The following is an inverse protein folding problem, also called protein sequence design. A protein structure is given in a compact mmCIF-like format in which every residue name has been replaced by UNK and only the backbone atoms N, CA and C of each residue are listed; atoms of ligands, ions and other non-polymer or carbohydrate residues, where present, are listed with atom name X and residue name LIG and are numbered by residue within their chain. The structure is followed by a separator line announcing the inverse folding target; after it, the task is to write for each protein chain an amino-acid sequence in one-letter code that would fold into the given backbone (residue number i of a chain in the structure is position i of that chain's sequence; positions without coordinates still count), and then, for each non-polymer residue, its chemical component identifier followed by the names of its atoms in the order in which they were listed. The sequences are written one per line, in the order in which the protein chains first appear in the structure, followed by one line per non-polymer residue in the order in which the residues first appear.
data_IF_222622368819
#
_entry.id   IF_222622368819
#
_cell.length_a   1.000
_cell.length_b   1.000
_cell.length_c   1.000
_cell.angle_alpha   90.00
_cell.angle_beta   90.00
_cell.angle_gamma   90.00
#
_symmetry.space_group_name_H-M   'P 1'
#
loop_
_entity.id
_entity.type
_entity.pdbx_description
1 polymer ?
#
# COMPACT_ATOMS: atom_id res chain seq x y z
N UNK A 1 -82.49 -18.65 -7.71
CA UNK A 1 -81.31 -18.93 -7.83
C UNK A 1 -80.88 -18.28 -9.58
N UNK A 2 -79.92 -17.60 -9.41
CA UNK A 2 -78.23 -17.47 -9.82
C UNK A 2 -77.74 -17.20 -8.76
N UNK A 3 -76.32 -17.35 -8.52
CA UNK A 3 -74.81 -17.46 -8.55
C UNK A 3 -74.21 -16.60 -8.41
N UNK A 4 -73.15 -16.31 -7.67
CA UNK A 4 -72.48 -15.32 -6.81
C UNK A 4 -71.48 -14.81 -7.25
N UNK A 5 -71.06 -13.34 -8.08
CA UNK A 5 -70.01 -13.07 -8.72
C UNK A 5 -69.59 -11.78 -7.72
N UNK A 6 -68.62 -12.33 -6.12
CA UNK A 6 -67.61 -11.33 -5.98
C UNK A 6 -66.27 -11.28 -6.44
N UNK A 7 -66.17 -9.71 -6.76
CA UNK A 7 -65.26 -9.19 -7.40
C UNK A 7 -64.54 -8.39 -6.36
N UNK A 8 -63.42 -9.04 -5.36
CA UNK A 8 -62.63 -8.14 -4.31
C UNK A 8 -61.83 -6.84 -4.86
N UNK A 9 -61.79 -5.97 -5.18
CA UNK A 9 -60.38 -4.80 -5.30
C UNK A 9 -59.98 -4.53 -4.32
N UNK A 10 -58.71 -4.82 -3.82
CA UNK A 10 -57.90 -4.25 -2.64
C UNK A 10 -57.51 -2.74 -3.04
N UNK A 11 -57.95 -2.02 -2.54
CA UNK A 11 -57.41 -0.09 -2.16
C UNK A 11 -56.00 -0.20 -2.05
N UNK A 12 -54.81 -0.21 -2.97
CA UNK A 12 -53.26 0.04 -2.64
C UNK A 12 -53.44 1.38 -1.61
N UNK A 13 -52.96 1.84 -0.34
CA UNK A 13 -52.62 2.64 0.08
C UNK A 13 -51.02 2.67 -0.47
N UNK A 14 -50.49 4.34 -0.41
CA UNK A 14 -49.24 4.52 -0.63
C UNK A 14 -48.31 4.06 0.12
N UNK A 15 -46.89 3.88 -0.31
CA UNK A 15 -46.07 3.32 0.63
C UNK A 15 -45.11 4.54 1.36
N UNK A 16 -44.96 4.62 1.97
CA UNK A 16 -44.41 5.95 2.37
C UNK A 16 -42.61 6.01 1.83
N UNK A 17 -41.91 6.62 2.19
CA UNK A 17 -40.83 6.45 1.78
C UNK A 17 -39.90 6.46 2.90
N UNK A 18 -39.21 5.20 3.08
CA UNK A 18 -38.38 5.01 4.00
C UNK A 18 -37.29 5.24 3.91
N UNK A 19 -36.81 6.07 4.28
CA UNK A 19 -35.58 6.27 4.67
C UNK A 19 -34.29 5.03 5.26
N UNK A 20 -33.59 4.53 3.90
CA UNK A 20 -32.63 3.73 4.72
C UNK A 20 -31.56 4.34 5.45
N UNK A 21 -31.33 4.79 6.30
CA UNK A 21 -30.28 4.80 8.12
C UNK A 21 -29.32 3.64 7.45
N UNK A 22 -28.61 3.71 6.54
CA UNK A 22 -27.13 2.91 6.58
C UNK A 22 -26.63 2.49 8.17
N UNK A 23 -26.97 1.98 8.91
CA UNK A 23 -26.24 1.86 10.05
C UNK A 23 -24.95 0.70 9.30
N UNK A 24 -23.86 1.26 9.36
CA UNK A 24 -22.63 0.83 9.08
C UNK A 24 -22.73 -0.38 10.25
N UNK A 25 -23.23 -1.55 9.89
CA UNK A 25 -22.49 -2.71 10.92
C UNK A 25 -21.09 -2.79 11.38
N UNK A 26 -21.46 -2.44 12.88
CA UNK A 26 -20.33 -3.15 13.61
C UNK A 26 -20.00 -4.16 13.40
N UNK A 27 -18.48 -4.86 12.32
CA UNK A 27 -17.50 -5.94 12.88
C UNK A 27 -17.23 -5.80 13.89
N UNK A 28 -17.24 -7.72 14.12
CA UNK A 28 -17.31 -7.82 15.80
C UNK A 28 -15.74 -7.74 15.66
N UNK A 29 -15.38 -6.90 15.87
CA UNK A 29 -13.32 -6.62 16.61
C UNK A 29 -13.56 -7.43 17.77
N UNK A 30 -14.16 -7.93 18.62
CA UNK A 30 -13.97 -7.41 20.02
C UNK A 30 -13.54 -9.01 21.04
N UNK A 31 -12.46 -9.75 20.00
CA UNK A 31 -12.30 -11.18 19.96
C UNK A 31 -10.55 -11.32 19.95
N UNK A 32 -10.33 -10.23 18.98
CA UNK A 32 -8.91 -10.53 19.06
C UNK A 32 -7.62 -9.66 19.78
N UNK A 33 -7.67 -10.65 20.80
CA UNK A 33 -6.06 -10.35 21.75
C UNK A 33 -4.83 -9.85 21.13
N UNK A 34 -4.48 -9.23 20.08
CA UNK A 34 -3.72 -8.40 19.79
C UNK A 34 -2.45 -8.37 20.92
N UNK A 35 -1.87 -9.66 21.42
CA UNK A 35 -0.71 -9.49 22.44
C UNK A 35 0.44 -8.47 22.26
N UNK A 36 0.28 -7.07 23.03
CA UNK A 36 1.38 -6.25 22.42
C UNK A 36 2.89 -7.24 22.96
N UNK A 37 3.72 -7.65 21.40
CA UNK A 37 4.95 -8.19 21.70
C UNK A 37 5.87 -7.09 22.75
N UNK A 38 6.01 -8.27 24.34
CA UNK A 38 6.43 -7.46 25.61
C UNK A 38 7.89 -7.42 24.72
N UNK A 39 8.64 -5.98 25.88
CA UNK A 39 9.53 -5.72 25.30
C UNK A 39 10.89 -6.40 26.18
N UNK A 40 10.45 -7.52 26.33
CA UNK A 40 11.09 -8.80 27.05
C UNK A 40 11.53 -9.63 25.83
N UNK A 41 10.71 -9.42 25.08
CA UNK A 41 11.02 -10.64 24.03
C UNK A 41 12.33 -10.05 23.01
N UNK A 42 13.30 -11.61 22.86
CA UNK A 42 14.06 -11.27 21.82
C UNK A 42 14.20 -10.76 20.91
N UNK A 43 13.12 -10.36 19.90
CA UNK A 43 13.48 -9.07 18.61
C UNK A 43 13.25 -8.09 19.19
N UNK A 44 12.88 -7.26 20.36
CA UNK A 44 13.19 -6.56 20.61
C UNK A 44 14.71 -5.84 20.73
N UNK A 45 15.26 -6.92 22.18
CA UNK A 45 16.64 -6.89 22.07
C UNK A 45 17.62 -7.03 21.04
N UNK A 46 17.08 -7.58 19.78
CA UNK A 46 17.85 -7.40 18.58
C UNK A 46 17.52 -6.12 17.97
N UNK A 47 16.63 -5.16 18.17
CA UNK A 47 16.01 -4.39 17.41
C UNK A 47 17.03 -3.18 18.39
N UNK A 48 16.89 -3.16 19.61
CA UNK A 48 17.61 -2.29 20.28
C UNK A 48 19.14 -2.13 20.60
N UNK A 49 19.79 -3.42 20.21
CA UNK A 49 21.18 -3.20 19.65
C UNK A 49 21.59 -2.73 18.69
N UNK A 50 20.43 -2.97 17.31
CA UNK A 50 20.89 -2.54 15.91
C UNK A 50 20.30 -1.18 16.10
N UNK A 51 19.68 -0.65 17.16
CA UNK A 51 19.42 1.01 16.67
C UNK A 51 20.50 1.77 17.60
N UNK A 52 21.01 0.98 18.77
CA UNK A 52 22.34 1.59 19.60
C UNK A 52 23.24 1.79 18.45
N UNK A 53 23.83 0.56 18.08
CA UNK A 53 24.84 0.87 17.00
C UNK A 53 24.51 1.63 15.40
N UNK A 54 23.17 1.33 15.35
CA UNK A 54 23.07 2.51 13.90
C UNK A 54 23.34 4.41 14.72
N UNK A 55 22.87 4.61 15.80
CA UNK A 55 23.04 5.49 16.72
C UNK A 55 24.17 5.68 16.49
N UNK A 56 25.53 4.88 17.31
CA UNK A 56 26.83 5.14 17.41
C UNK A 56 27.97 5.60 15.66
N UNK A 57 27.20 4.89 14.55
CA UNK A 57 27.63 4.92 13.71
C UNK A 57 27.14 6.75 12.98
N UNK A 58 25.85 7.26 13.15
CA UNK A 58 25.50 8.41 13.07
C UNK A 58 26.35 9.26 13.60
N UNK A 59 25.98 9.28 15.15
CA UNK A 59 27.37 9.91 15.88
C UNK A 59 28.78 10.28 15.69
N UNK A 60 29.34 9.08 15.08
CA UNK A 60 30.35 9.32 14.22
C UNK A 60 30.49 9.52 13.22
N UNK A 61 30.19 9.33 12.55
CA UNK A 61 29.38 10.28 11.20
C UNK A 61 29.57 11.86 11.45
N UNK A 62 28.25 12.26 12.32
CA UNK A 62 28.12 14.07 12.84
C UNK A 62 29.10 14.28 13.49
N UNK A 63 30.33 13.60 14.11
CA UNK A 63 31.37 13.92 14.75
C UNK A 63 32.52 14.17 13.61
N UNK A 64 32.08 13.47 12.62
CA UNK A 64 33.72 13.41 11.46
C UNK A 64 33.65 14.41 10.67
N UNK A 65 32.12 15.29 10.62
CA UNK A 65 31.94 16.50 9.81
C UNK A 65 31.32 17.49 10.44
N UNK A 66 31.73 17.69 12.04
CA UNK A 66 31.33 18.63 12.70
C UNK A 66 30.38 18.87 13.06
N UNK A 67 29.54 18.45 12.61
CA UNK A 67 28.03 18.51 13.07
C UNK A 67 27.73 17.69 14.69
N UNK A 68 28.28 18.42 15.90
CA UNK A 68 28.30 17.18 16.82
C UNK A 68 27.42 18.18 17.58
N UNK A 69 26.71 19.06 17.41
CA UNK A 69 25.05 20.10 17.91
C UNK A 69 23.94 19.56 17.47
N UNK A 70 23.86 18.21 16.22
CA UNK A 70 23.01 17.48 15.80
C UNK A 70 22.62 16.47 16.66
N UNK A 71 21.35 16.03 17.10
CA UNK A 71 21.05 14.94 17.51
C UNK A 71 20.29 14.27 16.70
N UNK A 72 20.28 12.99 16.65
CA UNK A 72 19.31 11.67 16.30
C UNK A 72 18.47 11.33 17.35
N UNK A 73 17.34 11.19 16.80
CA UNK A 73 16.66 10.69 17.76
C UNK A 73 15.54 9.43 16.73
N UNK A 74 15.62 8.22 16.86
CA UNK A 74 14.14 7.41 16.33
C UNK A 74 13.79 7.23 17.37
N UNK A 75 12.33 7.59 16.59
CA UNK A 75 11.38 7.54 17.06
C UNK A 75 10.96 6.03 16.59
N UNK A 76 10.26 5.15 17.31
CA UNK A 76 9.30 4.06 17.05
C UNK A 76 8.09 4.49 16.89
N UNK A 77 8.29 4.21 15.45
CA UNK A 77 6.76 4.49 14.48
C UNK A 77 5.65 3.10 15.06
N UNK A 78 4.95 3.69 16.22
CA UNK A 78 4.03 2.39 16.50
C UNK A 78 2.71 2.15 15.19
N UNK A 79 2.82 3.04 14.01
CA UNK A 79 2.35 2.56 13.33
C UNK A 79 2.66 0.40 12.90
N UNK A 80 1.91 -0.37 13.44
CA UNK A 80 2.52 -1.75 14.03
C UNK A 80 2.23 -2.32 12.11
N UNK A 81 3.73 -2.57 12.13
CA UNK A 81 3.80 -3.29 11.07
C UNK A 81 3.38 -4.56 11.13
N UNK A 82 1.74 -5.04 10.43
CA UNK A 82 1.59 -6.54 10.33
C UNK A 82 2.27 -6.64 9.49
N UNK A 83 3.85 -6.94 9.91
CA UNK A 83 5.06 -7.53 9.09
C UNK A 83 5.04 -8.92 9.13
N UNK A 84 4.11 -9.69 9.10
CA UNK A 84 3.29 -10.76 9.01
C UNK A 84 3.55 -10.86 7.24
N UNK A 85 4.94 -10.74 6.89
CA UNK A 85 4.81 -11.32 5.59
C UNK A 85 4.79 -12.22 5.29
N UNK A 86 4.77 -13.32 6.17
CA UNK A 86 4.12 -15.04 6.22
C UNK A 86 2.42 -14.89 5.85
N UNK A 87 1.88 -14.41 6.50
CA UNK A 87 0.32 -14.07 6.32
C UNK A 87 0.31 -12.91 5.23
N UNK A 88 0.95 -12.40 5.19
CA UNK A 88 0.13 -11.53 3.71
C UNK A 88 1.03 -11.92 2.19
N UNK A 89 2.15 -13.52 2.17
CA UNK A 89 1.82 -14.25 1.26
C UNK A 89 1.20 -15.31 1.47
N UNK A 90 0.24 -15.71 2.69
CA UNK A 90 -0.71 -17.18 2.69
C UNK A 90 -2.02 -16.07 2.75
N UNK A 91 -2.53 -15.00 3.20
CA UNK A 91 -3.79 -14.38 2.91
C UNK A 91 -4.03 -14.01 1.36
N UNK A 92 -2.68 -13.32 0.96
CA UNK A 92 -3.13 -12.48 -0.47
C UNK A 92 -4.00 -11.43 -0.29
N UNK A 93 -4.49 -11.16 0.98
CA UNK A 93 -5.10 -9.50 1.30
C UNK A 93 -4.20 -8.43 1.01
N UNK A 94 -4.82 -7.90 -0.12
CA UNK A 94 -4.73 -6.46 -0.28
C UNK A 94 -5.11 -5.33 1.07
N UNK A 95 -3.93 -4.93 1.28
CA UNK A 95 -4.13 -3.68 2.40
C UNK A 95 -4.96 -2.60 1.61
N UNK A 96 -5.89 -1.98 1.56
CA UNK A 96 -6.95 -1.04 0.80
C UNK A 96 -5.74 0.27 0.76
N UNK A 97 -5.52 0.66 2.32
CA UNK A 97 -4.55 1.44 2.52
C UNK A 97 -3.32 1.66 2.06
N UNK A 98 -2.76 0.86 1.16
CA UNK A 98 -1.78 1.08 0.44
C UNK A 98 -1.96 2.16 -0.81
N UNK A 99 -3.42 1.96 -1.55
CA UNK A 99 -3.94 2.76 -2.81
C UNK A 99 -4.38 4.61 -1.97
N UNK A 100 -4.95 4.25 -0.71
CA UNK A 100 -5.59 5.31 -0.13
C UNK A 100 -4.99 6.42 1.06
N UNK A 101 -4.08 5.76 1.14
CA UNK A 101 -3.46 6.34 2.43
C UNK A 101 -1.85 6.78 2.12
N UNK A 102 -1.21 7.87 2.59
CA UNK A 102 -0.30 8.93 2.61
C UNK A 102 0.88 7.49 2.08
N UNK A 103 2.04 7.61 1.44
CA UNK A 103 3.22 6.48 1.09
C UNK A 103 3.51 6.33 2.69
N UNK A 104 3.57 4.37 2.66
CA UNK A 104 4.07 4.13 4.01
C UNK A 104 5.22 3.26 3.97
N UNK A 105 6.45 3.07 5.05
CA UNK A 105 7.55 2.28 4.95
C UNK A 105 7.29 0.99 4.65
N UNK A 106 8.31 0.13 4.13
CA UNK A 106 7.97 -0.75 3.18
C UNK A 106 7.40 -0.83 1.64
N UNK A 107 6.58 0.07 1.15
CA UNK A 107 5.60 0.03 -0.23
C UNK A 107 7.25 0.57 -1.34
N UNK A 108 6.70 0.04 -2.33
CA UNK A 108 6.81 -0.04 -3.63
C UNK A 108 7.22 1.39 -4.58
N UNK A 109 8.60 2.21 -5.01
CA UNK A 109 8.20 3.07 -5.85
C UNK A 109 9.23 2.99 -7.12
N UNK A 110 8.74 4.10 -8.07
CA UNK A 110 9.62 3.70 -9.17
C UNK A 110 9.49 4.75 -10.14
N UNK A 111 10.24 5.21 -10.80
CA UNK A 111 10.56 6.36 -11.58
C UNK A 111 9.57 6.47 -12.56
N UNK A 112 8.91 7.51 -12.47
CA UNK A 112 8.03 7.63 -13.96
C UNK A 112 8.60 6.82 -15.31
N UNK A 113 9.39 7.30 -15.63
CA UNK A 113 9.90 6.67 -16.83
C UNK A 113 10.56 5.14 -16.66
N UNK A 114 10.45 4.35 -16.10
CA UNK A 114 10.69 3.25 -15.24
C UNK A 114 9.94 2.46 -14.71
N UNK A 115 8.15 2.73 -15.34
CA UNK A 115 7.62 1.58 -14.59
C UNK A 115 8.03 0.41 -14.28
N UNK A 116 8.93 -0.56 -15.20
CA UNK A 116 9.46 -1.84 -14.54
C UNK A 116 10.24 -1.73 -13.30
N UNK A 117 10.64 -0.54 -12.81
CA UNK A 117 12.06 -0.27 -11.66
C UNK A 117 10.88 -0.73 -10.13
N UNK A 118 12.07 -1.16 -9.02
CA UNK A 118 11.24 -1.57 -8.18
C UNK A 118 12.01 -0.82 -7.30
N UNK A 119 12.35 0.17 -6.60
CA UNK A 119 12.65 0.89 -5.04
C UNK A 119 11.55 0.46 -3.99
N UNK A 120 12.04 0.52 -2.74
CA UNK A 120 11.08 0.28 -1.77
C UNK A 120 11.15 1.71 -1.08
N UNK A 121 9.99 2.22 -0.05
CA UNK A 121 10.00 3.78 0.74
C UNK A 121 10.76 3.06 1.77
N UNK A 122 11.64 3.06 2.45
CA UNK A 122 12.59 3.49 3.62
C UNK A 122 11.75 3.68 4.81
N UNK A 123 11.06 4.82 5.06
CA UNK A 123 10.40 5.63 5.41
C UNK A 123 10.53 6.96 5.29
N UNK A 124 10.10 7.59 6.53
CA UNK A 124 10.28 9.38 6.37
C UNK A 124 11.24 9.94 7.76
N UNK A 125 11.81 10.93 7.48
CA UNK A 125 12.38 11.34 8.84
C UNK A 125 12.52 13.15 8.35
N UNK A 126 12.26 13.46 9.48
CA UNK A 126 12.37 15.11 9.46
C UNK A 126 13.32 15.73 9.97
N UNK A 127 13.75 16.70 9.23
CA UNK A 127 14.95 17.60 9.45
C UNK A 127 14.58 18.61 10.18
N UNK A 128 15.20 18.92 11.25
CA UNK A 128 14.84 20.53 12.25
C UNK A 128 16.03 20.64 12.10
N UNK A 129 16.14 21.80 10.70
CA UNK A 129 18.02 22.66 10.24
C UNK A 129 17.58 23.99 11.34
N UNK A 130 18.89 24.33 11.71
CA UNK A 130 19.32 25.54 12.95
C UNK A 130 18.87 27.53 11.78
N UNK A 131 17.58 28.04 12.88
CA UNK A 131 16.98 28.73 12.07
C UNK A 131 16.12 28.31 11.29
N UNK A 132 15.40 27.13 11.17
CA UNK A 132 13.90 27.48 10.33
C UNK A 132 12.91 26.42 11.72
N UNK A 133 11.64 27.14 11.43
CA UNK A 133 10.79 27.27 12.59
C UNK A 133 10.29 25.68 12.23
N UNK A 134 9.99 25.58 10.49
CA UNK A 134 9.36 23.70 10.38
C UNK A 134 10.45 22.67 9.94
N UNK A 135 9.68 21.28 10.76
CA UNK A 135 10.92 20.77 9.93
C UNK A 135 11.19 19.94 8.50
N UNK A 136 11.36 19.85 8.35
CA UNK A 136 11.51 19.75 6.69
C UNK A 136 11.65 17.71 6.65
N UNK A 137 10.57 17.10 6.38
CA UNK A 137 10.68 16.14 5.77
C UNK A 137 11.08 15.74 4.89
N UNK A 138 11.73 14.26 4.84
CA UNK A 138 12.49 13.78 3.75
C UNK A 138 12.32 12.15 3.79
N UNK A 139 11.92 11.90 2.46
CA UNK A 139 11.96 10.08 2.44
C UNK A 139 13.20 9.24 2.23
N UNK A 140 13.20 8.46 3.37
CA UNK A 140 14.28 7.30 2.61
C UNK A 140 14.13 6.07 1.61
N UNK A 141 14.87 6.02 1.06
CA UNK A 141 14.26 4.68 -0.22
C UNK A 141 15.44 3.42 0.35
N UNK A 142 15.17 2.10 0.64
CA UNK A 142 16.04 1.50 0.59
C UNK A 142 16.04 0.91 -0.98
N UNK A 143 18.01 0.46 -0.97
CA UNK A 143 18.58 -0.21 -2.05
C UNK A 143 18.12 -0.02 -3.43
N UNK A 144 17.24 0.23 -4.19
CA UNK A 144 17.64 0.86 -6.03
C UNK A 144 17.78 1.81 -6.54
N UNK A 145 18.88 2.13 -6.49
CA UNK A 145 18.81 3.51 -7.11
C UNK A 145 18.01 4.06 -8.11
N UNK A 146 16.82 5.26 -7.62
CA UNK A 146 16.35 5.77 -9.30
C UNK A 146 17.38 6.45 -10.20
N UNK A 147 17.14 5.08 -11.22
CA UNK A 147 18.10 5.61 -12.16
C UNK A 147 17.58 6.34 -13.31
N UNK A 148 17.34 7.50 -13.29
CA UNK A 148 16.59 7.99 -14.53
C UNK A 148 17.21 7.64 -16.25
N UNK A 149 15.78 7.75 -17.06
CA UNK A 149 16.26 6.91 -18.07
C UNK A 149 16.74 8.48 -19.18
N UNK A 150 17.94 8.45 -19.84
CA UNK A 150 18.10 8.87 -21.14
C UNK A 150 17.07 8.91 -22.49
N UNK A 151 16.11 8.12 -22.19
CA UNK A 151 14.99 7.98 -23.29
C UNK A 151 14.65 9.42 -23.37
N UNK A 152 14.37 9.76 -24.51
CA UNK A 152 13.25 10.56 -24.81
C UNK A 152 13.67 12.06 -23.96
N UNK A 153 14.45 12.05 -23.18
CA UNK A 153 15.18 13.58 -22.66
C UNK A 153 15.84 14.43 -23.42
N UNK A 154 15.43 15.61 -23.04
CA UNK A 154 16.56 16.08 -23.71
C UNK A 154 18.01 16.37 -24.22
N UNK A 155 18.69 17.14 -24.62
CA UNK A 155 20.70 17.13 -24.27
C UNK A 155 20.96 17.66 -23.72
N UNK A 156 20.28 18.26 -22.66
CA UNK A 156 20.61 18.85 -21.23
C UNK A 156 19.90 18.31 -20.26
N UNK A 157 19.01 17.13 -20.52
CA UNK A 157 18.60 16.58 -18.99
C UNK A 157 19.58 15.30 -19.37
N UNK A 158 19.80 14.79 -20.65
CA UNK A 158 20.63 13.48 -20.52
C UNK A 158 22.05 13.53 -19.99
N UNK A 159 22.69 14.84 -20.12
CA UNK A 159 23.95 15.46 -19.43
C UNK A 159 23.96 15.39 -18.24
N UNK A 160 22.70 15.58 -17.25
CA UNK A 160 22.44 15.52 -16.53
C UNK A 160 22.18 14.69 -15.54
N UNK A 161 21.92 13.76 -16.00
CA UNK A 161 21.53 12.62 -15.72
C UNK A 161 22.74 11.47 -15.80
N UNK A 162 23.46 11.99 -16.80
CA UNK A 162 24.69 10.93 -16.55
C UNK A 162 26.03 11.70 -15.26
N UNK A 163 25.58 13.34 -15.08
CA UNK A 163 26.54 13.49 -13.99
C UNK A 163 26.33 13.42 -12.85
N UNK A 164 24.20 12.79 -12.78
CA UNK A 164 23.87 12.77 -11.50
C UNK A 164 24.41 10.82 -10.99
N UNK A 165 24.69 10.03 -12.33
CA UNK A 165 25.45 8.96 -12.12
C UNK A 165 26.73 8.97 -11.95
N UNK A 166 27.38 9.82 -11.86
CA UNK A 166 29.01 9.83 -11.60
C UNK A 166 28.61 10.54 -9.88
N UNK A 167 28.66 11.99 -10.53
CA UNK A 167 28.79 12.97 -8.91
C UNK A 167 27.77 12.84 -7.95
N UNK A 168 26.24 11.62 -7.86
CA UNK A 168 25.09 11.96 -7.26
C UNK A 168 24.26 12.87 -7.79
N UNK A 169 22.87 12.71 -6.92
CA UNK A 169 22.35 14.05 -6.77
C UNK A 169 22.60 14.81 -5.80
N UNK A 170 22.87 16.11 -5.85
CA UNK A 170 23.30 16.76 -4.97
C UNK A 170 21.88 17.25 -4.08
N UNK A 171 22.26 17.86 -2.74
CA UNK A 171 20.81 18.17 -2.06
C UNK A 171 20.38 19.65 -2.71
N UNK A 172 20.99 20.04 -2.81
CA UNK A 172 20.42 21.60 -3.74
C UNK A 172 20.72 21.73 -4.95
N UNK A 173 20.12 20.58 -5.74
CA UNK A 173 20.27 20.37 -7.37
C UNK A 173 18.64 21.00 -7.44
N UNK A 174 18.15 21.77 -7.73
CA UNK A 174 16.83 22.25 -8.58
C UNK A 174 16.16 21.66 -9.45
N UNK A 175 17.11 21.10 -10.28
CA UNK A 175 16.56 20.26 -11.49
C UNK A 175 16.28 18.84 -10.91
N UNK A 176 16.22 18.41 -9.66
CA UNK A 176 15.66 16.70 -8.91
C UNK A 176 14.34 17.21 -9.52
N UNK A 177 13.44 18.54 -9.18
CA UNK A 177 12.02 18.49 -9.68
C UNK A 177 11.60 17.75 -10.71
N UNK A 178 12.54 17.45 -11.85
CA UNK A 178 12.33 16.59 -13.00
C UNK A 178 12.21 15.22 -12.74
N UNK A 179 12.49 14.66 -11.63
CA UNK A 179 11.95 13.12 -11.27
C UNK A 179 10.59 12.91 -10.73
N UNK A 180 10.15 12.48 -11.28
CA UNK A 180 8.58 12.19 -10.91
C UNK A 180 9.06 10.41 -10.51
N UNK A 181 8.44 10.19 -9.09
CA UNK A 181 8.15 9.05 -8.49
C UNK A 181 7.20 8.88 -7.95
N UNK A 182 6.54 7.52 -8.90
CA UNK A 182 5.26 7.02 -8.53
C UNK A 182 5.30 6.27 -7.37
N UNK A 183 4.23 6.06 -6.81
CA UNK A 183 3.90 5.71 -5.47
C UNK A 183 2.25 5.30 -5.64
N UNK A 184 2.35 3.91 -5.38
CA UNK A 184 2.72 3.07 -5.90
C UNK A 184 3.55 2.52 -6.95
N UNK A 185 4.31 1.56 -6.89
CA UNK A 185 5.06 1.81 -8.42
C UNK A 185 3.85 1.15 -9.26
N UNK A 186 3.97 1.36 -10.96
CA UNK A 186 2.88 0.60 -11.36
C UNK A 186 3.04 -0.81 -12.22
N UNK A 187 4.49 -1.26 -11.70
CA UNK A 187 4.37 -2.84 -11.72
C UNK A 187 3.88 -3.83 -10.73
N UNK A 188 4.04 -3.04 -8.99
CA UNK A 188 3.56 -3.28 -7.87
C UNK A 188 1.91 -3.53 -8.17
N UNK A 189 1.13 -2.85 -8.60
CA UNK A 189 -0.16 -2.60 -9.30
C UNK A 189 -0.61 -3.49 -9.99
N UNK A 190 -0.10 -3.77 -11.26
CA UNK A 190 0.02 -4.55 -12.04
C UNK A 190 -0.10 -5.83 -11.42
N UNK A 191 1.44 -6.88 -10.48
CA UNK A 191 1.61 -8.03 -10.10
C UNK A 191 0.10 -8.17 -9.29
N UNK A 192 -0.11 -6.81 -8.54
CA UNK A 192 -1.59 -7.35 -7.81
C UNK A 192 -2.34 -7.44 -8.13
N UNK A 193 -2.66 -6.70 -9.33
CA UNK A 193 -3.70 -7.20 -10.13
C UNK A 193 -3.62 -8.47 -10.81
N UNK A 194 -2.48 -8.94 -11.18
CA UNK A 194 -2.31 -10.45 -11.87
C UNK A 194 -2.68 -11.40 -10.61
N UNK A 195 -2.52 -11.42 -9.18
CA UNK A 195 -2.81 -11.92 -8.33
C UNK A 195 -4.60 -12.20 -7.94
N UNK A 196 -4.78 -10.98 -7.69
CA UNK A 196 -6.22 -10.40 -7.92
C UNK A 196 -7.23 -11.60 -8.74
N UNK A 197 -6.63 -10.98 -10.15
CA UNK A 197 -7.51 -11.99 -11.19
C UNK A 197 -7.04 -13.36 -11.14
N UNK A 198 -5.62 -13.82 -10.51
CA UNK A 198 -5.93 -15.17 -10.30
C UNK A 198 -6.94 -15.81 -9.49
N UNK A 199 -6.92 -15.43 -8.18
CA UNK A 199 -8.02 -15.46 -6.98
C UNK A 199 -9.52 -15.87 -7.84
N UNK A 200 -9.99 -14.44 -8.56
CA UNK A 200 -10.99 -14.61 -9.43
C UNK A 200 -11.05 -15.65 -10.55
N UNK A 201 -10.14 -16.24 -10.75
CA UNK A 201 -10.72 -17.35 -11.79
C UNK A 201 -10.36 -19.08 -10.66
N UNK A 202 -9.57 -18.90 -9.78
CA UNK A 202 -9.77 -19.52 -8.29
C UNK A 202 -10.90 -19.77 -7.65
N UNK A 203 -11.52 -18.77 -7.71
CA UNK A 203 -13.15 -18.84 -7.19
C UNK A 203 -14.15 -19.16 -8.18
N UNK A 204 -14.06 -18.44 -9.05
CA UNK A 204 -14.86 -19.01 -10.36
C UNK A 204 -14.65 -20.20 -11.00
N UNK A 205 -14.36 -21.56 -10.07
CA UNK A 205 -14.24 -22.50 -10.63
C UNK A 205 -15.41 -23.41 -11.19
N UNK A 206 -15.43 -24.73 -12.05
CA UNK A 206 -16.98 -25.11 -12.16
C UNK A 206 -17.66 -25.05 -11.16
N UNK A 207 -17.27 -26.15 -9.52
CA UNK A 207 -18.16 -25.68 -8.96
C UNK A 207 -18.66 -24.53 -8.29
N UNK A 208 -18.22 -23.41 -8.08
CA UNK A 208 -19.32 -22.47 -7.92
C UNK A 208 -19.75 -21.93 -9.42
N UNK A 209 -19.47 -22.00 -10.22
CA UNK A 209 -20.66 -21.72 -11.69
C UNK A 209 -21.61 -22.67 -11.44
N UNK A 210 -21.90 -23.42 -11.07
CA UNK A 210 -22.66 -24.72 -10.81
C UNK A 210 -23.80 -24.28 -9.99
N UNK A 211 -22.73 -23.61 -8.65
CA UNK A 211 -23.38 -23.15 -7.35
C UNK A 211 -24.34 -22.21 -7.81
N UNK A 212 -24.24 -20.78 -8.50
CA UNK A 212 -23.81 -19.60 -8.43
C UNK A 212 -25.37 -19.93 -9.61
N UNK A 213 -25.73 -20.51 -10.63
CA UNK A 213 -26.49 -21.58 -11.45
C UNK A 213 -27.82 -22.24 -10.64
N UNK A 214 -27.84 -22.67 -9.90
CA UNK A 214 -28.67 -23.38 -9.02
C UNK A 214 -29.48 -21.94 -7.67
N UNK A 215 -28.46 -21.09 -7.68
CA UNK A 215 -28.76 -20.19 -6.88
C UNK A 215 -29.90 -18.89 -7.33
N UNK A 216 -29.04 -18.83 -8.50
CA UNK A 216 -30.30 -17.74 -9.69
C UNK A 216 -31.57 -18.65 -10.32
N UNK A 217 -31.54 -19.62 -9.83
CA UNK A 217 -32.62 -20.52 -10.65
C UNK A 217 -33.68 -20.52 -9.20
N UNK A 218 -33.55 -20.46 -8.70
CA UNK A 218 -34.11 -20.57 -7.14
C UNK A 218 -34.06 -22.37 -6.48
N UNK A 219 -33.18 -22.89 -7.16
CA UNK A 219 -32.98 -24.04 -6.47
C UNK A 219 -32.07 -24.56 -5.11
N UNK A 220 -32.43 -25.66 -4.83
CA UNK A 220 -32.28 -26.03 -2.75
C UNK A 220 -30.78 -26.31 -3.15
N UNK A 221 -29.69 -25.57 -2.63
CA UNK A 221 -28.74 -25.98 -1.95
C UNK A 221 -28.33 -26.33 -1.29
N UNK A 222 -27.61 -27.75 -0.92
CA UNK A 222 -27.37 -28.09 0.24
C UNK A 222 -26.67 -27.59 1.42
N UNK A 223 -26.73 -27.61 2.63
CA UNK A 223 -26.84 -26.50 3.59
C UNK A 223 -24.84 -26.27 3.56
N UNK A 224 -24.42 -27.07 3.50
CA UNK A 224 -22.60 -27.19 3.18
C UNK A 224 -22.47 -26.32 2.11
N UNK A 225 -23.01 -26.81 0.97
CA UNK A 225 -22.84 -25.86 -0.48
C UNK A 225 -23.23 -24.65 -0.08
N UNK A 226 -24.27 -24.15 0.46
CA UNK A 226 -24.64 -22.79 0.35
C UNK A 226 -23.59 -22.12 1.14
N UNK A 227 -23.64 -22.32 2.37
CA UNK A 227 -22.17 -21.87 3.09
C UNK A 227 -20.92 -21.21 2.32
N UNK A 228 -20.21 -22.28 1.86
CA UNK A 228 -19.35 -22.37 0.61
C UNK A 228 -19.62 -21.50 -0.12
N UNK A 229 -20.70 -21.57 -1.25
CA UNK A 229 -21.22 -20.35 -2.40
C UNK A 229 -21.04 -18.62 -1.65
N UNK A 230 -21.99 -18.82 -0.27
CA UNK A 230 -21.93 -17.59 0.24
C UNK A 230 -20.49 -16.66 0.69
N UNK A 231 -19.75 -17.77 0.95
CA UNK A 231 -18.25 -16.92 1.47
C UNK A 231 -17.32 -17.18 -0.02
N UNK A 232 -17.73 -17.87 -1.16
CA UNK A 232 -16.88 -17.62 -2.45
C UNK A 232 -17.46 -16.23 -2.72
N UNK A 233 -18.52 -16.13 -2.86
CA UNK A 233 -19.48 -14.99 -3.27
C UNK A 233 -19.10 -13.88 -3.21
N UNK A 234 -18.90 -13.85 -1.85
CA UNK A 234 -18.42 -12.47 -1.04
C UNK A 234 -17.15 -12.31 -1.05
N UNK A 235 -15.70 -13.53 -1.37
CA UNK A 235 -14.30 -13.18 -1.95
C UNK A 235 -14.62 -12.73 -2.97
N UNK A 236 -15.26 -13.37 -3.94
CA UNK A 236 -15.40 -12.83 -5.27
C UNK A 236 -15.53 -11.31 -5.66
N UNK A 237 -16.77 -11.11 -5.09
CA UNK A 237 -16.94 -9.56 -4.59
C UNK A 237 -16.05 -8.28 -4.57
N UNK A 238 -15.33 -9.02 -2.95
CA UNK A 238 -14.49 -8.51 -2.90
C UNK A 238 -13.06 -8.14 -4.12
N UNK A 239 -12.70 -9.25 -4.01
CA UNK A 239 -11.56 -9.08 -5.25
C UNK A 239 -11.85 -8.28 -6.32
N UNK A 240 -12.98 -8.42 -7.11
CA UNK A 240 -13.81 -7.62 -8.31
C UNK A 240 -13.80 -6.08 -7.60
N UNK A 241 -14.33 -5.74 -6.45
CA UNK A 241 -14.31 -4.45 -6.13
C UNK A 241 -12.96 -4.07 -6.22
N UNK A 242 -11.51 -4.60 -5.63
CA UNK A 242 -10.60 -4.23 -5.75
C UNK A 242 -9.64 -4.11 -6.96
N UNK A 243 -10.07 -5.09 -7.83
CA UNK A 243 -9.92 -4.98 -9.08
C UNK A 243 -10.35 -3.75 -9.97
N UNK A 244 -11.12 -3.09 -10.22
CA UNK A 244 -12.12 -1.78 -10.45
C UNK A 244 -10.91 -0.63 -10.07
N UNK A 245 -10.41 -0.49 -8.31
CA UNK A 245 -9.47 0.75 -7.93
C UNK A 245 -8.01 0.55 -8.81
N UNK A 246 -7.29 -0.27 -9.25
CA UNK A 246 -6.44 -0.12 -10.31
C UNK A 246 -6.72 0.45 -11.45
N UNK A 247 -7.75 0.23 -12.01
CA UNK A 247 -8.34 0.44 -13.30
C UNK A 247 -8.96 2.09 -13.36
N UNK A 248 -9.14 2.47 -12.15
CA UNK A 248 -9.69 3.51 -12.28
C UNK A 248 -7.70 4.68 -12.12
N UNK A 249 -7.10 4.04 -11.66
CA UNK A 249 -6.13 4.80 -11.21
C UNK A 249 -5.23 4.53 -12.61
N UNK A 250 -5.18 3.70 -13.64
CA UNK A 250 -4.63 4.00 -14.98
C UNK A 250 -5.49 5.04 -15.53
N UNK A 251 -6.43 5.87 -15.50
CA UNK A 251 -7.19 6.76 -16.30
C UNK A 251 -7.08 8.28 -14.96
N UNK A 252 -6.11 8.18 -13.87
CA UNK A 252 -6.16 9.30 -12.89
C UNK A 252 -4.34 9.35 -12.77
N UNK A 253 -3.80 10.35 -12.81
CA UNK A 253 -2.22 10.54 -12.60
C UNK A 253 -1.87 10.13 -11.43
N UNK A 254 -1.25 9.28 -11.03
CA UNK A 254 -0.75 8.95 -9.48
C UNK A 254 -0.24 10.13 -8.39
N UNK A 255 -0.65 10.22 -7.58
CA UNK A 255 0.15 11.23 -6.29
C UNK A 255 1.88 10.92 -6.72
N UNK A 256 1.98 12.59 -7.69
CA UNK A 256 3.37 12.64 -7.67
C UNK A 256 4.28 12.68 -6.35
N UNK A 257 5.18 11.98 -5.86
CA UNK A 257 6.12 12.48 -4.58
C UNK A 257 7.20 12.99 -5.14
N UNK A 258 7.31 14.38 -4.56
CA UNK A 258 8.76 15.15 -4.76
C UNK A 258 9.93 14.50 -4.04
N UNK A 259 10.15 13.44 -4.07
CA UNK A 259 11.67 13.11 -3.34
C UNK A 259 12.87 13.43 -3.36
N UNK A 260 13.46 14.10 -2.12
CA UNK A 260 14.42 14.63 -2.29
C UNK A 260 15.55 13.38 -2.09
N UNK A 261 16.13 12.77 -2.82
CA UNK A 261 16.92 11.47 -2.50
C UNK A 261 18.09 11.82 -1.64
N UNK A 262 18.51 11.57 -0.06
CA UNK A 262 19.89 11.34 0.03
C UNK A 262 20.32 9.95 -0.30
N UNK A 263 21.00 9.91 -0.84
CA UNK A 263 21.77 8.48 -1.37
C UNK A 263 22.80 8.38 -0.58
N UNK A 264 22.04 7.71 0.53
CA UNK A 264 23.93 6.55 1.07
C UNK A 264 23.97 5.79 0.49
N UNK A 265 25.67 6.16 0.46
CA UNK A 265 26.64 4.89 -0.19
C UNK A 265 26.10 3.71 0.84
N UNK A 266 26.76 2.22 0.64
CA UNK A 266 26.93 1.36 1.29
C UNK A 266 28.72 1.72 1.37
N UNK A 267 29.54 1.80 2.38
CA UNK A 267 30.80 2.22 1.89
C UNK A 267 31.41 0.89 1.69
N UNK A 268 31.81 0.51 0.26
CA UNK A 268 32.59 -0.87 0.35
C UNK A 268 33.23 -1.62 1.29
N UNK A 269 33.01 -1.94 2.16
CA UNK A 269 33.50 -3.28 3.06
C UNK A 269 34.49 -3.59 2.39
N UNK A 270 35.82 -2.89 1.74
CA UNK A 270 36.63 -3.82 0.84
C UNK A 270 36.76 -5.00 2.16
N UNK A 271 36.39 -5.94 2.05
CA UNK A 271 37.17 -7.50 2.74
C UNK A 271 38.57 -7.92 2.52
#
# INVERSE_FOLDING_TARGET
MPSSCRRNTKSSKPHGKEQIKRSLGSLPWKDWNVLPCQREDAVFHKWSLSIERSLEIVNEILKSHDLSDVRVEFIEDQTSWCADDDEAQETGVFDRRVIQSPSMSGQSLSLEENSESSGTLGGFFELKLPGSQEPKVVAVTCFHVLNPTEKGKTAATKTRIRQWRKERIQPDDQETSDLTVYHPSPRAIQEKAGVLKKQVADIQSPRYILWDELATNDRPLRKGDRMMYEGDKQQLLSCKALLKEPEDFDGARPPVLTVASIVFLPTMIRR
#
